data_IF_344600811823
#
_entry.id   IF_344600811823
#
_cell.length_a   1.000
_cell.length_b   1.000
_cell.length_c   1.000
_cell.angle_alpha   90.00
_cell.angle_beta   90.00
_cell.angle_gamma   90.00
#
_symmetry.space_group_name_H-M   'P 1'
#
loop_
_entity.id
_entity.type
_entity.pdbx_description
1 polymer ?
#
# COMPACT_ATOMS: atom_id res chain seq x y z
N UNK A 1 -39.63 -5.82 -23.57
CA UNK A 1 -38.32 -5.31 -22.98
C UNK A 1 -37.12 -5.42 -23.58
N UNK A 2 -36.76 -4.22 -24.26
CA UNK A 2 -35.49 -4.92 -24.97
C UNK A 2 -33.85 -4.36 -23.84
N UNK A 3 -33.42 -6.10 -23.80
CA UNK A 3 -32.18 -5.44 -23.34
C UNK A 3 -31.44 -5.24 -24.74
N UNK A 4 -31.17 -3.51 -24.52
CA UNK A 4 -30.08 -3.07 -25.19
C UNK A 4 -28.92 -4.06 -24.76
N UNK A 5 -28.32 -4.52 -25.33
CA UNK A 5 -26.80 -5.20 -25.50
C UNK A 5 -26.41 -4.09 -24.95
N UNK A 6 -25.38 -4.58 -23.72
CA UNK A 6 -24.69 -3.56 -23.14
C UNK A 6 -23.12 -3.57 -23.98
N UNK A 7 -23.41 -2.43 -24.86
CA UNK A 7 -21.96 -1.97 -25.45
C UNK A 7 -20.71 -2.71 -24.71
N UNK A 8 -20.42 -3.54 -25.81
CA UNK A 8 -19.10 -4.53 -26.01
C UNK A 8 -17.83 -3.23 -25.87
N UNK A 9 -18.20 -1.87 -25.58
CA UNK A 9 -17.27 -0.96 -25.87
C UNK A 9 -16.64 -0.68 -24.63
N UNK A 10 -17.23 -0.86 -23.32
CA UNK A 10 -16.79 -1.02 -22.04
C UNK A 10 -15.31 -2.41 -21.69
N UNK A 11 -15.55 -3.11 -22.41
CA UNK A 11 -14.24 -4.15 -22.37
C UNK A 11 -12.69 -3.66 -23.21
N UNK A 12 -12.82 -2.30 -24.03
CA UNK A 12 -11.50 -2.07 -24.40
C UNK A 12 -10.39 -2.25 -23.87
N UNK A 13 -9.19 -2.86 -23.33
CA UNK A 13 -8.23 -2.60 -22.16
C UNK A 13 -8.24 -1.08 -22.16
N UNK A 14 -8.19 -0.67 -21.32
CA UNK A 14 -8.40 0.56 -20.58
C UNK A 14 -6.38 0.92 -20.49
N UNK A 15 -6.12 1.93 -20.94
CA UNK A 15 -4.48 2.34 -20.33
C UNK A 15 -4.12 2.03 -19.05
N UNK A 16 -5.04 2.44 -18.24
CA UNK A 16 -4.87 1.86 -16.64
C UNK A 16 -4.86 0.23 -16.63
N UNK A 17 -5.63 -0.11 -17.47
CA UNK A 17 -5.38 -1.46 -16.95
C UNK A 17 -4.46 -2.42 -17.27
N UNK A 18 -3.74 -1.44 -18.95
CA UNK A 18 -2.17 -2.03 -19.20
C UNK A 18 -1.45 -1.49 -17.89
N UNK A 19 -1.41 -0.49 -17.47
CA UNK A 19 -0.37 -0.10 -16.96
C UNK A 19 -0.92 -0.72 -15.19
N UNK A 20 -1.53 -1.02 -14.84
CA UNK A 20 -1.65 -2.04 -13.53
C UNK A 20 -1.34 -3.15 -14.47
N UNK A 21 -1.27 -4.58 -14.77
CA UNK A 21 -0.84 -5.10 -15.83
C UNK A 21 0.40 -5.24 -15.47
N UNK A 22 1.30 -4.16 -15.87
CA UNK A 22 2.28 -3.88 -15.87
C UNK A 22 3.27 -3.66 -14.87
N UNK A 23 2.46 -2.77 -13.64
CA UNK A 23 2.75 -2.97 -12.02
C UNK A 23 2.62 -3.87 -11.30
N UNK A 24 2.29 -4.93 -11.76
CA UNK A 24 1.62 -6.32 -11.50
C UNK A 24 3.24 -7.08 -11.91
N UNK A 25 3.10 -7.01 -13.07
CA UNK A 25 4.22 -7.74 -13.96
C UNK A 25 5.68 -7.69 -13.15
N UNK A 26 6.06 -5.90 -12.64
CA UNK A 26 7.03 -5.57 -12.05
C UNK A 26 6.72 -6.76 -10.67
N UNK A 27 6.06 -6.24 -9.85
CA UNK A 27 6.08 -7.09 -8.58
C UNK A 27 6.11 -8.73 -8.87
N UNK A 28 6.14 -9.49 -9.86
CA UNK A 28 6.36 -10.60 -9.82
C UNK A 28 8.07 -10.68 -10.36
N UNK A 29 8.34 -9.97 -10.98
CA UNK A 29 9.64 -9.40 -11.47
C UNK A 29 10.53 -9.46 -10.18
N UNK A 30 9.92 -8.54 -9.31
CA UNK A 30 11.05 -8.16 -7.83
C UNK A 30 10.61 -9.46 -6.73
N UNK A 31 9.29 -10.26 -6.90
CA UNK A 31 9.17 -11.52 -6.55
C UNK A 31 10.71 -11.84 -6.20
N UNK A 32 10.87 -12.18 -7.92
CA UNK A 32 11.60 -13.46 -7.95
C UNK A 32 13.21 -13.38 -7.60
N UNK A 33 13.38 -11.94 -8.46
CA UNK A 33 14.46 -11.78 -8.51
C UNK A 33 15.64 -10.19 -7.63
N UNK A 34 14.70 -9.74 -6.63
CA UNK A 34 14.79 -9.68 -5.41
C UNK A 34 15.71 -10.15 -4.04
N UNK A 35 15.60 -11.62 -4.34
CA UNK A 35 15.63 -12.20 -2.99
C UNK A 35 17.92 -12.23 -3.12
N UNK A 36 18.50 -12.24 -4.53
CA UNK A 36 19.70 -11.98 -4.60
C UNK A 36 20.29 -10.55 -4.39
N UNK A 37 19.49 -9.91 -3.82
CA UNK A 37 19.92 -8.59 -3.67
C UNK A 37 19.21 -7.85 -2.05
N UNK A 38 18.70 -8.72 -1.10
CA UNK A 38 18.52 -8.31 -0.34
C UNK A 38 19.88 -7.82 0.63
N UNK A 39 20.09 -6.47 1.42
CA UNK A 39 21.12 -6.46 2.86
C UNK A 39 21.31 -7.40 3.78
N UNK A 40 22.42 -8.07 3.53
CA UNK A 40 22.64 -9.09 5.11
C UNK A 40 22.38 -7.67 6.21
N UNK A 41 21.35 -8.56 7.35
CA UNK A 41 21.40 -7.59 8.37
C UNK A 41 22.20 -8.51 9.12
N UNK A 42 23.31 -7.89 9.56
CA UNK A 42 24.62 -8.16 10.00
C UNK A 42 24.44 -7.40 11.72
N UNK A 43 24.33 -8.26 12.57
CA UNK A 43 24.83 -8.29 13.77
C UNK A 43 26.27 -7.67 14.24
N UNK A 44 25.92 -6.24 14.33
CA UNK A 44 27.50 -5.15 14.97
C UNK A 44 27.56 -5.25 16.28
N UNK A 45 28.01 -5.85 16.82
CA UNK A 45 29.09 -5.72 18.34
C UNK A 45 29.28 -4.46 18.97
N UNK A 46 28.24 -3.61 19.79
CA UNK A 46 28.48 -2.13 20.11
C UNK A 46 29.13 -2.61 21.72
N UNK A 47 30.16 -2.43 21.95
CA UNK A 47 30.44 -2.23 23.65
C UNK A 47 29.51 -0.65 24.16
N UNK A 48 29.27 -0.79 25.24
CA UNK A 48 28.36 0.18 25.95
C UNK A 48 29.88 0.46 27.02
N UNK A 49 30.21 1.62 27.75
CA UNK A 49 30.61 1.69 28.95
C UNK A 49 29.39 1.68 29.90
N UNK A 50 29.63 1.12 30.79
CA UNK A 50 28.45 1.16 32.23
C UNK A 50 29.56 1.84 33.08
N UNK A 51 29.13 2.52 33.70
CA UNK A 51 29.95 2.82 35.10
C UNK A 51 29.55 1.79 36.06
N UNK A 52 30.38 1.44 36.58
CA UNK A 52 30.40 0.47 38.09
C UNK A 52 30.92 1.03 38.75
N UNK A 53 30.47 1.04 40.57
CA UNK A 53 30.95 0.95 41.52
C UNK A 53 31.48 0.20 42.23
N UNK A 54 32.29 -0.07 42.41
CA UNK A 54 33.79 -1.07 42.58
C UNK A 54 33.54 -1.59 44.12
N UNK A 55 33.68 0.10 44.95
CA UNK A 55 34.18 -0.12 46.18
C UNK A 55 33.91 1.10 46.47
N UNK A 56 34.14 1.72 47.66
CA UNK A 56 34.33 3.35 48.41
C UNK A 56 35.06 3.37 49.50
N UNK A 57 35.87 4.34 49.69
CA UNK A 57 37.36 4.61 50.18
C UNK A 57 36.81 5.66 51.13
N UNK A 58 37.01 5.82 52.44
CA UNK A 58 36.83 6.89 53.16
C UNK A 58 37.90 7.75 53.07
N UNK A 59 37.73 9.10 53.08
CA UNK A 59 38.81 10.16 52.75
C UNK A 59 38.21 11.06 53.96
N UNK A 60 38.61 10.86 55.37
CA UNK A 60 38.00 12.10 56.35
C UNK A 60 36.51 11.47 56.83
N UNK A 61 35.60 12.50 56.77
CA UNK A 61 34.22 11.97 57.02
C UNK A 61 33.38 11.72 55.69
N UNK A 62 34.11 11.50 54.50
CA UNK A 62 33.07 11.68 53.33
C UNK A 62 33.39 10.14 52.72
N UNK A 63 32.83 9.20 52.32
CA UNK A 63 33.01 8.33 51.21
C UNK A 63 33.04 8.74 50.16
N UNK A 64 33.97 8.61 49.07
CA UNK A 64 34.54 8.63 48.12
C UNK A 64 34.09 7.77 47.08
N UNK A 65 32.74 7.51 46.22
CA UNK A 65 33.06 5.96 45.31
C UNK A 65 34.22 5.77 44.23
N UNK A 66 35.17 4.77 44.37
CA UNK A 66 35.68 4.59 42.76
C UNK A 66 34.97 3.74 42.03
N UNK A 67 34.45 4.17 40.71
CA UNK A 67 34.64 3.41 39.51
C UNK A 67 35.13 3.60 39.13
N UNK A 68 34.66 2.13 38.34
CA UNK A 68 35.17 1.90 37.18
C UNK A 68 34.78 1.11 35.53
N UNK A 69 34.98 1.45 34.72
CA UNK A 69 34.36 0.74 33.46
C UNK A 69 33.69 -0.27 33.50
N UNK A 70 32.85 -0.43 33.59
CA UNK A 70 31.89 -1.87 32.99
C UNK A 70 31.51 -1.87 31.66
N UNK A 71 32.10 -3.06 30.19
CA UNK A 71 31.52 -3.23 29.14
C UNK A 71 30.98 -4.10 29.30
N UNK A 72 29.56 -3.47 28.46
CA UNK A 72 28.36 -4.86 28.42
C UNK A 72 28.19 -4.25 26.58
N UNK A 73 28.28 -5.96 26.30
CA UNK A 73 28.31 -5.91 24.61
C UNK A 73 26.93 -5.73 24.24
N UNK A 74 26.11 -4.82 23.57
CA UNK A 74 25.31 -4.56 22.69
C UNK A 74 25.05 -5.29 21.53
N UNK A 75 24.11 -5.90 20.94
CA UNK A 75 24.25 -6.31 19.34
C UNK A 75 23.41 -5.47 18.99
N UNK A 76 23.87 -3.92 17.97
CA UNK A 76 23.06 -3.59 17.25
C UNK A 76 23.15 -4.30 16.18
N UNK A 77 21.97 -4.08 15.32
CA UNK A 77 21.40 -4.48 13.99
C UNK A 77 22.01 -3.66 12.86
N UNK A 78 23.07 -3.88 12.65
CA UNK A 78 23.72 -3.24 10.90
C UNK A 78 23.19 -3.02 9.69
N UNK A 79 23.01 -2.26 9.21
CA UNK A 79 22.84 -2.56 7.62
C UNK A 79 23.73 -1.65 6.74
N UNK A 80 24.80 -2.67 6.43
CA UNK A 80 25.82 -2.22 5.69
C UNK A 80 25.50 -1.71 4.11
N UNK A 81 25.30 -0.33 4.37
CA UNK A 81 25.48 0.27 2.64
C UNK A 81 24.49 1.04 2.11
N UNK A 82 24.68 2.13 2.04
CA UNK A 82 23.67 3.14 1.42
C UNK A 82 23.28 2.55 0.03
N UNK A 83 22.94 1.91 -0.38
CA UNK A 83 21.94 1.47 -1.45
C UNK A 83 20.82 1.32 -1.69
N UNK A 84 20.49 2.51 -1.35
CA UNK A 84 18.79 3.25 -2.12
C UNK A 84 19.05 3.13 -3.81
N UNK A 85 17.80 2.56 -3.98
CA UNK A 85 17.58 2.65 -5.41
C UNK A 85 16.89 3.41 -5.72
N UNK A 86 17.71 4.97 -6.63
CA UNK A 86 16.47 6.04 -6.71
C UNK A 86 15.70 6.03 -7.76
N UNK A 87 16.47 4.94 -8.79
CA UNK A 87 16.03 4.19 -9.74
C UNK A 87 14.06 3.91 -9.41
N UNK A 88 14.34 3.18 -8.75
CA UNK A 88 13.14 2.37 -7.68
C UNK A 88 12.04 3.25 -7.21
N UNK A 89 12.72 4.03 -6.49
CA UNK A 89 11.69 5.12 -5.72
C UNK A 89 11.32 6.54 -6.87
N UNK A 90 12.09 6.34 -7.93
CA UNK A 90 11.55 7.55 -8.85
C UNK A 90 10.25 6.58 -9.57
N UNK A 91 10.93 5.81 -10.08
CA UNK A 91 9.50 4.92 -10.56
C UNK A 91 8.50 5.07 -9.76
N UNK A 92 8.37 4.51 -8.53
CA UNK A 92 7.10 4.50 -7.51
C UNK A 92 6.98 5.95 -7.62
N UNK A 93 7.29 6.64 -7.43
CA UNK A 93 6.93 8.15 -7.16
C UNK A 93 6.08 8.23 -8.62
N UNK A 94 6.71 8.35 -9.88
CA UNK A 94 5.77 8.40 -11.24
C UNK A 94 4.74 7.98 -11.20
N UNK A 95 5.21 6.56 -10.83
CA UNK A 95 3.67 5.50 -10.75
C UNK A 95 2.36 6.37 -9.72
N UNK A 96 2.50 6.75 -8.31
CA UNK A 96 2.27 7.25 -7.70
C UNK A 96 1.26 8.79 -8.06
N UNK A 97 2.07 9.37 -8.79
CA UNK A 97 1.53 10.55 -9.29
C UNK A 97 0.23 10.12 -10.38
N UNK A 98 0.74 9.18 -11.44
CA UNK A 98 -0.53 8.86 -12.20
C UNK A 98 -1.72 8.20 -11.30
N UNK A 99 -1.41 7.41 -10.47
CA UNK A 99 -2.56 6.58 -9.51
C UNK A 99 -3.19 8.25 -9.03
N UNK A 100 -2.66 9.00 -8.47
CA UNK A 100 -3.30 10.05 -7.90
C UNK A 100 -4.26 10.97 -8.76
N UNK A 101 -3.29 11.15 -9.81
CA UNK A 101 -4.38 11.72 -11.43
C UNK A 101 -5.55 11.17 -11.50
N UNK A 102 -5.31 9.41 -11.75
CA UNK A 102 -6.14 9.00 -11.78
C UNK A 102 -6.97 8.50 -10.81
N UNK A 103 -7.02 8.54 -10.27
CA UNK A 103 -7.80 8.49 -8.65
C UNK A 103 -8.99 9.54 -8.42
N UNK A 104 -8.32 10.53 -8.47
CA UNK A 104 -9.37 12.09 -8.24
C UNK A 104 -9.86 12.08 -9.74
N UNK A 105 -9.42 12.33 -10.64
CA UNK A 105 -10.14 12.41 -12.23
C UNK A 105 -11.43 11.06 -12.42
N UNK A 106 -11.37 9.88 -11.77
CA UNK A 106 -12.44 9.08 -11.62
C UNK A 106 -13.39 9.70 -10.37
N UNK A 107 -12.84 9.59 -8.99
CA UNK A 107 -13.61 10.16 -7.92
C UNK A 107 -14.48 11.77 -8.16
N UNK A 108 -13.74 12.45 -8.99
CA UNK A 108 -15.02 13.27 -9.40
C UNK A 108 -15.72 13.18 -10.44
N UNK A 109 -16.35 12.09 -10.79
CA UNK A 109 -17.05 11.66 -11.66
C UNK A 109 -18.38 11.08 -10.57
N UNK A 110 -17.86 10.40 -9.13
CA UNK A 110 -19.18 9.87 -8.67
C UNK A 110 -20.10 10.73 -8.31
N UNK A 111 -21.18 9.96 -7.72
CA UNK A 111 -21.86 11.06 -6.29
C UNK A 111 -21.33 11.25 -5.49
N UNK A 112 -22.28 12.38 -4.97
CA UNK A 112 -21.39 13.50 -4.02
C UNK A 112 -20.83 12.10 -2.25
N UNK A 113 -21.69 11.21 -2.16
CA UNK A 113 -21.40 10.59 -1.33
C UNK A 113 -19.82 10.13 -1.15
N UNK A 114 -19.97 8.97 -2.37
CA UNK A 114 -18.95 8.23 -3.00
C UNK A 114 -17.84 9.52 -3.18
N UNK A 115 -18.23 10.27 -3.88
CA UNK A 115 -16.73 11.53 -3.94
C UNK A 115 -16.06 11.82 -2.77
N UNK A 116 -16.99 12.18 -1.56
CA UNK A 116 -16.25 12.43 -0.44
C UNK A 116 -15.23 11.30 0.28
N UNK A 117 -16.09 10.30 0.28
CA UNK A 117 -15.89 8.74 0.47
C UNK A 117 -13.80 8.60 -0.16
N UNK A 118 -14.03 8.94 -1.50
CA UNK A 118 -13.35 8.54 -2.23
C UNK A 118 -11.85 9.50 -2.07
N UNK A 119 -12.06 10.89 -1.74
CA UNK A 119 -11.22 11.87 -1.33
C UNK A 119 -10.54 11.25 -0.09
N UNK A 120 -11.22 10.96 0.77
CA UNK A 120 -10.32 10.48 2.12
C UNK A 120 -9.15 9.74 1.77
N UNK A 121 -8.72 8.66 1.29
CA UNK A 121 -7.24 8.23 0.74
C UNK A 121 -6.25 9.32 0.30
N UNK A 122 -7.07 10.35 -0.47
CA UNK A 122 -6.19 11.27 -1.20
C UNK A 122 -5.73 12.26 -0.09
N UNK A 123 -6.12 12.75 0.64
CA UNK A 123 -6.35 13.66 1.84
C UNK A 123 -5.00 12.77 2.54
N UNK A 124 -5.16 11.66 3.08
CA UNK A 124 -4.28 10.92 4.16
C UNK A 124 -2.84 10.00 3.11
N UNK A 125 -2.70 10.04 1.98
CA UNK A 125 -1.97 10.22 1.08
C UNK A 125 -0.84 11.33 0.71
N UNK A 126 -1.66 12.78 0.60
CA UNK A 126 -1.01 13.72 0.34
C UNK A 126 -0.25 14.49 2.24
N UNK A 127 -0.93 13.87 3.41
CA UNK A 127 -0.67 14.41 4.43
C UNK A 127 0.38 13.57 4.88
N UNK A 128 0.90 12.19 3.93
CA UNK A 128 1.66 10.80 4.62
C UNK A 128 3.09 11.24 3.62
N UNK A 129 3.24 11.81 2.85
CA UNK A 129 4.14 12.47 1.66
C UNK A 129 5.64 13.43 2.65
N UNK A 130 4.32 14.43 3.84
CA UNK A 130 5.72 14.96 4.50
C UNK A 130 6.31 16.09 4.29
N UNK A 131 5.48 17.26 2.97
CA UNK A 131 6.66 17.57 2.53
C UNK A 131 7.18 19.24 3.09
N UNK A 132 6.51 19.26 4.00
CA UNK A 132 7.31 20.26 5.13
C UNK A 132 8.83 19.94 5.55
N UNK A 133 8.90 18.45 5.72
CA UNK A 133 10.90 18.14 5.57
C UNK A 133 11.39 18.66 4.52
N UNK A 134 11.02 18.79 3.19
CA UNK A 134 11.83 19.42 2.17
C UNK A 134 12.35 20.86 2.00
N UNK A 135 11.67 21.39 3.01
CA UNK A 135 12.21 23.06 3.56
C UNK A 135 11.43 24.29 2.16
N UNK A 136 10.51 23.85 1.41
CA UNK A 136 9.43 24.23 0.93
C UNK A 136 8.61 25.14 0.82
N UNK A 137 9.23 26.94 1.55
CA UNK A 137 9.10 27.67 2.37
C UNK A 137 8.71 27.75 3.69
N UNK A 138 10.35 27.27 4.11
CA UNK A 138 10.72 27.40 5.62
C UNK A 138 10.87 26.31 6.30
N UNK A 139 11.35 25.72 6.99
CA UNK A 139 11.48 24.89 7.98
C UNK A 139 9.90 24.82 8.68
N UNK A 140 9.20 23.87 8.65
CA UNK A 140 8.17 23.62 9.74
C UNK A 140 6.41 24.04 9.85
N UNK A 141 6.38 24.87 8.32
CA UNK A 141 5.59 25.33 8.15
C UNK A 141 4.97 24.27 7.34
N UNK A 142 3.17 23.99 7.24
CA UNK A 142 2.70 23.05 6.22
C UNK A 142 2.22 23.76 5.20
N UNK A 143 2.34 25.30 4.57
CA UNK A 143 2.07 25.55 3.60
C UNK A 143 2.37 25.05 2.06
N UNK A 144 2.81 24.09 1.83
CA UNK A 144 2.87 23.26 0.52
C UNK A 144 1.55 22.37 0.76
N UNK A 145 1.94 21.76 1.74
CA UNK A 145 0.52 20.59 2.09
C UNK A 145 -0.70 21.22 1.66
N UNK A 146 -0.81 22.26 2.49
CA UNK A 146 -2.16 23.44 2.03
C UNK A 146 -2.28 23.72 0.48
N UNK A 147 -1.25 23.71 -0.31
CA UNK A 147 -1.38 23.97 -1.40
C UNK A 147 -1.87 22.90 -2.30
N UNK A 148 -1.40 21.94 -1.89
CA UNK A 148 -1.07 20.52 -2.79
C UNK A 148 -3.06 20.05 -2.39
N UNK A 149 -3.40 20.60 -0.95
CA UNK A 149 -4.73 19.82 -1.07
C UNK A 149 -5.56 21.02 -1.45
N UNK A 150 -5.25 22.23 -1.66
CA UNK A 150 -6.26 23.25 -2.43
C UNK A 150 -6.07 22.74 -4.12
N UNK A 151 -5.24 22.28 -4.65
CA UNK A 151 -4.61 22.45 -6.31
C UNK A 151 -5.58 20.97 -6.44
N UNK A 152 -4.90 19.84 -6.33
CA UNK A 152 -5.37 18.86 -6.08
C UNK A 152 -7.06 18.40 -5.90
N UNK A 153 -7.15 18.59 -4.58
CA UNK A 153 -8.46 18.49 -3.82
C UNK A 153 -9.62 19.37 -4.34
N UNK A 154 -9.13 20.40 -4.31
CA UNK A 154 -10.04 21.87 -5.04
C UNK A 154 -9.96 21.71 -6.77
N UNK A 155 -9.22 21.39 -6.97
CA UNK A 155 -9.38 20.64 -8.78
C UNK A 155 -10.32 19.63 -8.91
N UNK A 156 -9.91 18.39 -8.13
CA UNK A 156 -11.29 17.32 -8.20
C UNK A 156 -12.49 17.72 -7.82
N UNK A 157 -12.72 18.41 -6.83
CA UNK A 157 -14.05 19.35 -6.40
C UNK A 157 -14.28 19.74 -7.12
N UNK A 158 -13.64 20.94 -8.05
CA UNK A 158 -14.45 21.83 -9.23
C UNK A 158 -14.62 20.69 -10.30
N UNK A 159 -14.04 20.22 -10.49
CA UNK A 159 -14.03 19.07 -11.44
C UNK A 159 -16.00 18.09 -11.34
N UNK A 160 -15.70 17.87 -10.16
CA UNK A 160 -17.21 17.47 -9.73
C UNK A 160 -17.97 18.01 -9.59
N UNK A 161 -18.34 19.75 -8.77
CA UNK A 161 -19.18 20.49 -8.84
C UNK A 161 -19.80 21.01 -10.24
N UNK A 162 -18.52 21.48 -11.34
CA UNK A 162 -19.01 22.70 -12.25
C UNK A 162 -19.09 21.48 -13.57
N UNK A 163 -17.84 20.53 -13.79
CA UNK A 163 -17.54 19.62 -14.93
C UNK A 163 -18.31 18.47 -14.94
N UNK A 164 -19.29 18.37 -14.67
CA UNK A 164 -19.92 17.24 -14.87
C UNK A 164 -19.93 16.37 -16.76
N UNK A 165 -19.90 17.48 -17.30
CA UNK A 165 -20.00 17.28 -19.08
C UNK A 165 -18.91 16.63 -19.37
N UNK A 166 -17.57 16.99 -18.85
CA UNK A 166 -16.19 16.64 -19.17
C UNK A 166 -16.09 14.65 -19.36
N UNK A 167 -15.15 14.43 -20.45
CA UNK A 167 -15.17 13.08 -20.65
C UNK A 167 -14.28 12.58 -19.46
N UNK A 168 -13.85 11.44 -18.70
CA UNK A 168 -13.20 10.90 -18.30
C UNK A 168 -11.46 11.02 -18.27
N UNK A 169 -11.34 11.38 -19.67
CA UNK A 169 -9.89 11.33 -20.57
C UNK A 169 -9.61 12.81 -20.03
N UNK A 170 -10.54 13.72 -20.45
CA UNK A 170 -9.97 15.11 -20.32
C UNK A 170 -9.72 15.56 -18.62
N UNK A 171 -11.05 15.09 -18.18
CA UNK A 171 -10.58 15.11 -16.29
C UNK A 171 -9.08 14.48 -16.15
N UNK A 172 -9.14 13.13 -16.27
CA UNK A 172 -7.67 12.21 -16.38
C UNK A 172 -6.31 13.42 -16.62
N UNK A 173 -6.69 14.22 -18.34
CA UNK A 173 -5.43 15.03 -18.35
C UNK A 173 -5.19 16.42 -17.46
N UNK A 174 -6.51 16.72 -17.00
CA UNK A 174 -6.64 17.86 -15.99
C UNK A 174 -5.74 17.61 -14.95
N UNK A 175 -5.95 16.34 -14.59
CA UNK A 175 -5.47 15.87 -13.18
C UNK A 175 -4.00 15.45 -13.34
N UNK A 176 -3.33 15.11 -14.24
CA UNK A 176 -2.62 14.70 -14.49
C UNK A 176 -1.50 15.89 -14.68
N UNK A 177 -1.89 16.94 -15.33
CA UNK A 177 -1.30 18.36 -15.10
C UNK A 177 -1.48 19.23 -13.83
N UNK A 178 -2.28 19.31 -13.34
CA UNK A 178 -2.31 19.80 -11.79
C UNK A 178 -1.49 18.93 -11.06
N UNK A 179 -1.30 17.70 -11.22
CA UNK A 179 -0.03 16.88 -10.20
C UNK A 179 1.17 16.92 -10.41
N UNK A 180 1.69 17.17 -12.12
CA UNK A 180 2.65 17.11 -12.29
C UNK A 180 3.13 18.67 -12.33
N UNK A 181 2.56 20.02 -12.29
CA UNK A 181 2.91 20.97 -11.72
C UNK A 181 3.15 21.57 -10.80
N UNK A 182 2.26 20.49 -9.56
CA UNK A 182 2.72 20.48 -7.99
C UNK A 182 3.70 19.72 -8.26
N UNK A 183 4.08 18.50 -8.32
CA UNK A 183 5.12 17.70 -8.45
C UNK A 183 6.17 19.06 -9.06
N UNK A 184 6.11 19.31 -10.02
CA UNK A 184 7.28 20.43 -10.77
C UNK A 184 7.83 21.21 -9.90
N UNK A 185 6.76 21.99 -8.83
CA UNK A 185 6.62 22.82 -7.54
C UNK A 185 7.58 22.40 -6.77
N UNK A 186 7.46 21.16 -6.53
CA UNK A 186 7.98 20.50 -5.41
C UNK A 186 9.33 20.47 -5.55
N UNK A 187 9.91 19.90 -7.10
CA UNK A 187 11.74 19.76 -7.55
C UNK A 187 12.15 21.15 -7.42
N UNK A 188 11.14 22.15 -7.76
CA UNK A 188 12.10 23.33 -8.20
C UNK A 188 12.27 24.33 -6.63
N UNK A 189 11.12 23.89 -5.91
CA UNK A 189 11.75 24.85 -4.43
C UNK A 189 12.12 23.45 -3.22
N UNK A 190 12.11 22.09 -3.60
CA UNK A 190 12.99 21.81 -2.68
C UNK A 190 14.51 22.38 -2.54
N UNK A 191 15.03 22.12 -1.31
CA UNK A 191 16.28 22.37 -0.81
C UNK A 191 17.62 21.31 -0.78
N UNK A 192 16.72 19.62 -1.17
CA UNK A 192 17.93 19.18 -1.54
C UNK A 192 17.80 19.00 -2.67
N UNK A 193 19.36 17.37 -2.99
CA UNK A 193 19.25 17.11 -4.16
C UNK A 193 18.18 16.59 -4.68
N UNK A 194 17.88 16.66 -5.76
CA UNK A 194 16.87 15.91 -6.47
C UNK A 194 16.86 14.45 -6.18
N UNK A 195 17.49 14.10 -5.99
CA UNK A 195 18.01 12.05 -5.96
C UNK A 195 17.32 12.23 -4.23
N UNK A 196 17.84 13.07 -3.20
CA UNK A 196 17.47 12.85 -2.17
C UNK A 196 15.95 12.97 -1.52
N UNK A 197 15.60 14.37 -2.15
CA UNK A 197 13.91 14.54 -2.42
C UNK A 197 13.37 13.11 -2.66
N UNK A 198 13.71 12.47 -4.39
CA UNK A 198 12.74 11.46 -4.55
C UNK A 198 13.04 10.15 -3.53
N UNK A 199 13.87 10.13 -2.90
CA UNK A 199 14.12 9.22 -1.71
C UNK A 199 13.61 9.32 -0.56
N UNK A 200 13.33 10.39 -0.15
CA UNK A 200 12.70 10.94 1.07
C UNK A 200 11.08 10.71 0.99
N UNK A 201 10.62 11.10 0.04
CA UNK A 201 9.49 10.86 -0.75
C UNK A 201 8.52 9.50 -0.74
N UNK A 202 9.54 8.77 -1.46
CA UNK A 202 9.02 7.86 -1.71
C UNK A 202 9.29 6.51 -0.07
N UNK A 203 10.02 7.34 0.21
CA UNK A 203 10.21 6.76 2.26
C UNK A 203 8.78 7.34 2.87
N UNK A 204 8.11 8.49 2.65
CA UNK A 204 7.05 8.56 3.21
C UNK A 204 5.91 8.74 2.60
N UNK A 205 6.24 7.98 1.30
CA UNK A 205 4.70 7.51 0.73
C UNK A 205 5.02 6.20 1.17
N UNK A 206 5.47 5.11 1.97
CA UNK A 206 5.39 3.68 1.97
C UNK A 206 4.18 3.93 2.73
N UNK A 207 3.70 4.39 3.65
CA UNK A 207 2.67 4.46 4.66
C UNK A 207 1.35 4.46 3.99
N UNK A 208 1.27 5.47 2.78
CA UNK A 208 0.18 5.77 2.00
C UNK A 208 0.34 4.04 0.45
N UNK A 209 1.55 4.20 0.26
CA UNK A 209 1.45 2.47 -0.63
C UNK A 209 0.82 1.44 0.39
N UNK A 210 0.98 1.14 1.50
CA UNK A 210 0.44 0.13 2.36
C UNK A 210 -0.82 0.06 2.46
N UNK A 211 -1.89 1.71 3.24
CA UNK A 211 -3.05 1.45 3.01
C UNK A 211 -3.50 1.24 1.38
N UNK A 212 -2.88 1.57 0.31
CA UNK A 212 -3.90 1.39 -1.20
C UNK A 212 -3.58 -0.40 -1.21
N UNK A 213 -2.63 -0.85 -0.63
CA UNK A 213 -2.17 -2.29 -0.79
C UNK A 213 -3.60 -3.08 0.52
N UNK A 214 -3.70 -2.59 1.18
CA UNK A 214 -4.81 -2.72 2.34
C UNK A 214 -6.22 -2.61 1.66
N UNK A 215 -6.74 -1.44 1.12
CA UNK A 215 -7.59 -0.81 0.81
C UNK A 215 -7.98 -2.32 -0.99
N UNK A 216 -6.97 -2.38 -1.70
CA UNK A 216 -7.07 -3.30 -2.45
C UNK A 216 -7.28 -4.96 -2.06
N UNK A 217 -6.57 -5.33 -0.96
CA UNK A 217 -6.94 -6.66 -0.05
C UNK A 217 -8.53 -6.79 0.29
N UNK A 218 -9.02 -5.29 1.19
CA UNK A 218 -10.31 -5.34 1.30
C UNK A 218 -11.35 -5.84 0.16
N UNK A 219 -11.30 -4.80 -0.99
CA UNK A 219 -11.75 -5.55 -1.60
C UNK A 219 -11.69 -6.28 -2.50
N UNK A 220 -10.59 -7.23 -2.99
CA UNK A 220 -10.16 -8.75 -3.28
C UNK A 220 -11.21 -9.32 -2.32
N UNK A 221 -10.93 -9.51 -1.19
CA UNK A 221 -11.33 -10.21 -0.08
C UNK A 221 -12.46 -10.26 0.03
N UNK A 222 -13.45 -9.28 0.14
CA UNK A 222 -15.15 -9.32 -0.36
C UNK A 222 -15.62 -9.91 -1.56
N UNK A 223 -14.50 -9.98 -3.14
CA UNK A 223 -14.73 -10.46 -3.72
C UNK A 223 -14.70 -12.17 -3.85
N UNK A 224 -13.52 -11.91 -3.41
CA UNK A 224 -12.93 -13.97 -3.23
C UNK A 224 -14.07 -14.56 -2.13
N UNK A 225 -14.65 -14.51 -1.13
CA UNK A 225 -15.88 -14.76 -0.20
C UNK A 225 -17.01 -15.27 -1.06
N UNK A 226 -17.58 -13.77 -1.88
CA UNK A 226 -18.38 -14.73 -2.82
C UNK A 226 -17.98 -15.20 -3.99
N UNK A 227 -17.01 -15.43 -4.80
CA UNK A 227 -16.86 -16.37 -5.70
C UNK A 227 -16.74 -17.73 -4.71
N UNK A 228 -16.19 -18.04 -3.51
CA UNK A 228 -16.40 -19.10 -2.77
C UNK A 228 -17.67 -19.33 -2.71
N UNK A 229 -18.50 -18.41 -2.14
CA UNK A 229 -20.04 -18.89 -2.00
C UNK A 229 -20.45 -19.17 -3.25
N UNK A 230 -20.23 -18.55 -4.26
CA UNK A 230 -20.75 -19.05 -5.71
C UNK A 230 -20.06 -20.80 -6.12
N UNK A 231 -18.98 -21.03 -5.92
CA UNK A 231 -18.85 -22.02 -5.85
C UNK A 231 -19.43 -23.35 -5.47
N UNK A 232 -19.85 -23.04 -4.12
CA UNK A 232 -20.38 -23.82 -2.57
C UNK A 232 -21.81 -24.00 -3.11
N UNK A 233 -22.41 -23.18 -3.98
CA UNK A 233 -23.96 -22.63 -4.22
C UNK A 233 -24.43 -23.51 -5.60
N UNK A 234 -23.54 -23.96 -6.05
CA UNK A 234 -23.90 -24.89 -7.46
C UNK A 234 -24.78 -26.04 -6.85
N UNK A 235 -24.88 -26.56 -5.75
CA UNK A 235 -25.98 -27.12 -5.33
C UNK A 235 -26.83 -27.14 -5.84
N UNK A 236 -28.29 -27.47 -5.83
CA UNK A 236 -29.74 -27.78 -5.94
C UNK A 236 -30.59 -26.80 -5.53
N UNK A 237 -29.99 -25.96 -4.80
CA UNK A 237 -31.25 -24.78 -4.00
C UNK A 237 -31.32 -23.43 -3.79
N UNK A 238 -31.46 -22.48 -4.83
CA UNK A 238 -31.09 -21.23 -4.82
C UNK A 238 -31.59 -20.50 -3.83
N UNK A 239 -32.15 -21.01 -2.98
CA UNK A 239 -32.87 -20.43 -1.63
C UNK A 239 -31.71 -20.17 -0.52
N UNK A 240 -31.00 -20.68 -0.63
CA UNK A 240 -29.68 -20.93 0.30
C UNK A 240 -28.40 -20.47 0.19
N UNK A 241 -28.47 -19.69 -1.30
CA UNK A 241 -26.91 -19.47 -1.64
C UNK A 241 -26.89 -18.56 -1.77
N UNK A 242 -26.69 -17.61 -0.33
CA UNK A 242 -25.89 -16.56 0.28
C UNK A 242 -26.61 -16.55 1.57
N UNK A 243 -26.71 -17.19 2.40
CA UNK A 243 -27.55 -17.25 3.93
C UNK A 243 -25.90 -16.92 5.15
N UNK A 244 -26.77 -16.12 5.90
CA UNK A 244 -25.25 -15.85 6.59
C UNK A 244 -24.28 -17.34 6.91
N UNK A 245 -25.06 -18.11 7.17
CA UNK A 245 -24.33 -19.25 7.54
C UNK A 245 -22.95 -19.54 6.91
N UNK A 246 -23.27 -19.77 5.43
CA UNK A 246 -21.73 -20.08 4.24
C UNK A 246 -20.95 -18.91 4.75
N UNK A 247 -21.32 -17.44 4.87
CA UNK A 247 -20.35 -16.10 4.87
C UNK A 247 -19.51 -16.62 5.87
N UNK A 248 -20.16 -16.92 7.36
CA UNK A 248 -19.58 -16.77 8.83
C UNK A 248 -18.79 -18.24 8.39
N UNK A 249 -19.25 -19.47 7.91
CA UNK A 249 -18.29 -20.71 7.93
C UNK A 249 -16.99 -20.28 6.96
N UNK A 250 -17.18 -19.65 5.73
CA UNK A 250 -16.07 -19.23 4.88
C UNK A 250 -15.35 -17.99 5.20
N UNK A 251 -15.53 -17.40 6.43
CA UNK A 251 -14.72 -16.16 6.94
C UNK A 251 -14.12 -16.60 8.05
N UNK A 252 -15.01 -17.89 8.73
CA UNK A 252 -13.69 -18.84 9.93
C UNK A 252 -12.92 -20.03 9.23
N UNK A 253 -13.40 -20.22 8.27
CA UNK A 253 -11.78 -20.54 7.70
C UNK A 253 -10.68 -20.15 7.23
N UNK A 254 -11.28 -18.72 6.45
CA UNK A 254 -9.76 -17.83 6.23
C UNK A 254 -9.27 -17.50 7.22
N UNK A 255 -10.17 -17.11 8.71
CA UNK A 255 -9.51 -16.99 9.74
C UNK A 255 -8.73 -17.96 10.32
N UNK A 256 -9.12 -19.24 10.45
CA UNK A 256 -8.21 -20.24 10.79
C UNK A 256 -7.25 -20.35 9.86
N UNK A 257 -7.09 -20.68 8.26
CA UNK A 257 -5.98 -20.55 7.77
C UNK A 257 -4.87 -19.36 8.04
N UNK A 258 -5.27 -18.08 8.44
CA UNK A 258 -4.62 -17.18 8.79
C UNK A 258 -4.03 -17.50 10.17
N UNK A 259 -4.87 -17.69 11.00
CA UNK A 259 -3.93 -18.18 12.37
C UNK A 259 -3.18 -19.68 12.56
N UNK A 260 -3.37 -20.14 11.32
CA UNK A 260 -2.11 -21.61 11.57
C UNK A 260 -1.43 -20.70 10.81
N UNK A 261 -1.21 -19.77 9.63
CA UNK A 261 -0.25 -19.38 8.79
C UNK A 261 1.27 -18.64 10.08
N UNK A 262 0.23 -17.66 11.02
CA UNK A 262 1.06 -16.94 11.81
C UNK A 262 1.87 -17.71 13.15
N UNK A 263 1.07 -18.92 13.39
CA UNK A 263 1.19 -19.77 14.48
C UNK A 263 2.48 -20.66 13.73
N UNK A 264 2.44 -20.86 12.80
CA UNK A 264 3.70 -21.81 12.07
C UNK A 264 4.93 -21.41 11.80
N UNK A 265 4.85 -19.93 12.44
CA UNK A 265 5.81 -18.92 12.22
C UNK A 265 5.61 -18.18 11.22
N UNK A 266 4.78 -18.11 10.20
CA UNK A 266 4.59 -17.11 8.66
C UNK A 266 4.60 -18.04 7.74
N UNK A 267 4.64 -19.82 8.22
CA UNK A 267 5.09 -20.48 6.81
C UNK A 267 4.18 -21.89 7.13
N UNK A 268 3.23 -21.89 5.72
CA UNK A 268 2.36 -22.75 5.64
C UNK A 268 2.84 -23.69 4.66
N UNK A 269 3.34 -24.85 4.75
CA UNK A 269 3.76 -25.74 3.97
C UNK A 269 2.29 -26.56 3.99
N UNK A 270 1.99 -26.75 2.53
CA UNK A 270 0.92 -27.58 1.61
C UNK A 270 1.30 -29.34 1.52
N UNK A 271 2.84 -29.02 1.00
CA UNK A 271 3.29 -30.25 0.77
C UNK A 271 4.70 -30.02 1.00
N UNK A 272 5.45 -31.59 1.45
CA UNK A 272 6.80 -31.61 1.82
C UNK A 272 7.58 -30.75 0.33
N UNK A 273 8.37 -29.70 1.01
CA UNK A 273 9.09 -28.59 0.50
C UNK A 273 7.73 -27.44 -0.63
N UNK A 274 6.74 -27.90 -0.35
CA UNK A 274 5.80 -26.37 -1.02
C UNK A 274 5.47 -25.35 0.40
N UNK A 275 6.22 -24.70 -0.07
CA UNK A 275 5.38 -23.59 0.88
C UNK A 275 4.32 -22.82 -0.23
N UNK A 276 3.31 -22.42 0.76
CA UNK A 276 2.69 -21.32 0.31
C UNK A 276 2.49 -20.23 0.63
N UNK A 277 2.98 -19.50 -0.25
CA UNK A 277 3.05 -17.17 -0.01
C UNK A 277 1.63 -17.14 -0.21
N UNK A 278 1.33 -16.25 0.73
CA UNK A 278 0.08 -15.71 0.49
C UNK A 278 -0.26 -14.57 -0.17
N UNK A 279 0.86 -13.97 -0.90
CA UNK A 279 1.73 -13.13 -1.76
C UNK A 279 1.10 -14.01 -3.15
N UNK A 280 1.20 -14.98 -3.47
CA UNK A 280 1.17 -15.80 -4.34
C UNK A 280 -0.61 -15.81 -4.68
N UNK A 281 -1.16 -16.06 -3.73
CA UNK A 281 -2.63 -16.11 -3.12
C UNK A 281 -3.58 -15.10 -3.58
N UNK A 282 -2.96 -13.86 -3.89
CA UNK A 282 -3.43 -12.51 -4.48
C UNK A 282 -3.34 -12.13 -5.93
N UNK A 283 -2.75 -12.61 -6.27
CA UNK A 283 -2.35 -12.95 -8.18
C UNK A 283 -3.75 -13.30 -8.69
N UNK A 284 -4.43 -14.50 -8.45
CA UNK A 284 -5.53 -15.38 -9.04
C UNK A 284 -6.83 -14.63 -8.48
N UNK A 285 -6.69 -14.24 -6.57
CA UNK A 285 -8.06 -13.38 -6.35
C UNK A 285 -8.06 -11.87 -7.10
N UNK A 286 -7.21 -11.33 -7.29
CA UNK A 286 -6.61 -9.92 -8.14
C UNK A 286 -7.73 -10.43 -9.26
N UNK A 287 -7.47 -11.55 -10.06
CA UNK A 287 -7.98 -11.75 -11.47
C UNK A 287 -9.32 -12.14 -11.33
N UNK A 288 -9.68 -12.54 -10.70
CA UNK A 288 -11.25 -13.43 -10.49
C UNK A 288 -11.93 -11.73 -9.64
N UNK A 289 -11.23 -11.21 -9.10
CA UNK A 289 -12.53 -9.57 -8.63
C UNK A 289 -12.58 -8.76 -9.89
N UNK A 290 -11.31 -8.56 -10.95
CA UNK A 290 -11.33 -7.94 -11.79
C UNK A 290 -12.59 -8.09 -13.15
N UNK A 291 -12.67 -9.60 -12.83
CA UNK A 291 -13.57 -10.28 -13.70
C UNK A 291 -15.05 -10.14 -13.45
N UNK A 292 -15.20 -10.42 -11.77
CA UNK A 292 -16.36 -10.39 -11.05
C UNK A 292 -17.21 -9.18 -11.00
N UNK A 293 -16.33 -8.04 -11.13
CA UNK A 293 -16.77 -6.56 -10.97
C UNK A 293 -17.99 -6.36 -11.81
N UNK A 294 -18.03 -7.33 -13.14
CA UNK A 294 -19.44 -6.16 -14.32
C UNK A 294 -20.57 -7.13 -13.52
N UNK A 295 -20.67 -8.36 -12.99
CA UNK A 295 -21.43 -9.03 -12.49
C UNK A 295 -22.16 -8.72 -11.38
N UNK A 296 -21.26 -8.01 -10.74
CA UNK A 296 -22.16 -6.99 -9.21
C UNK A 296 -22.52 -5.04 -10.03
N UNK A 297 -22.60 -5.23 -10.63
CA UNK A 297 -22.65 -3.44 -11.45
C UNK A 297 -24.07 -3.11 -11.18
N UNK A 298 -24.97 -4.38 -10.96
CA UNK A 298 -26.33 -3.83 -10.26
C UNK A 298 -26.42 -3.58 -8.67
N UNK A 299 -25.57 -3.69 -8.16
CA UNK A 299 -25.09 -4.10 -6.80
C UNK A 299 -24.88 -2.36 -6.08
N UNK A 300 -24.11 -2.40 -6.71
CA UNK A 300 -23.18 -0.88 -6.52
C UNK A 300 -23.68 0.15 -7.45
N UNK A 301 -24.20 -0.16 -8.18
CA UNK A 301 -24.90 1.17 -9.39
C UNK A 301 -25.26 2.39 -8.95
N UNK A 302 -26.11 2.93 -8.03
CA UNK A 302 -26.53 3.74 -7.33
C UNK A 302 -25.26 4.45 -6.26
N UNK A 303 -24.21 4.04 -6.01
CA UNK A 303 -23.15 4.51 -4.97
C UNK A 303 -21.80 4.60 -6.38
N UNK A 304 -21.50 3.88 -7.06
CA UNK A 304 -20.16 3.47 -7.91
C UNK A 304 -20.64 2.90 -9.16
N UNK A 305 -21.19 3.98 -10.28
CA UNK A 305 -21.65 3.29 -11.61
C UNK A 305 -20.32 2.64 -12.31
N UNK A 306 -20.46 1.17 -13.01
CA UNK A 306 -19.38 0.65 -13.22
C UNK A 306 -18.35 0.94 -14.45
N UNK A 307 -19.06 1.85 -15.54
CA UNK A 307 -18.43 2.15 -16.32
C UNK A 307 -17.24 3.40 -15.87
N UNK A 308 -17.99 4.30 -15.45
CA UNK A 308 -17.37 5.66 -15.12
C UNK A 308 -16.00 5.48 -13.53
N UNK A 309 -16.97 4.33 -12.53
CA UNK A 309 -16.40 4.32 -11.51
C UNK A 309 -15.94 3.09 -11.72
N UNK A 310 -16.19 1.74 -11.19
CA UNK A 310 -15.45 0.71 -10.71
C UNK A 310 -14.43 0.09 -12.05
N UNK A 311 -14.90 -0.07 -13.18
CA UNK A 311 -13.78 -0.42 -14.00
C UNK A 311 -13.04 0.51 -14.26
N UNK A 312 -12.68 1.43 -13.56
CA UNK A 312 -11.68 2.20 -13.68
C UNK A 312 -10.73 2.61 -12.38
N UNK A 313 -11.45 2.85 -11.56
CA UNK A 313 -10.97 2.40 -9.71
C UNK A 313 -10.03 1.43 -9.52
N UNK A 314 -10.86 0.40 -9.65
CA UNK A 314 -10.25 -1.07 -10.00
C UNK A 314 -8.49 -1.13 -10.21
N UNK A 315 -8.29 -0.94 -11.49
CA UNK A 315 -6.89 -0.84 -12.01
C UNK A 315 -5.83 0.15 -11.60
N UNK A 316 -6.85 1.17 -11.31
CA UNK A 316 -6.06 2.39 -10.50
C UNK A 316 -5.33 2.13 -9.42
N UNK A 317 -6.00 0.87 -8.00
CA UNK A 317 -6.09 0.71 -7.06
C UNK A 317 -5.03 -0.78 -7.11
N UNK A 318 -5.24 -1.28 -7.97
CA UNK A 318 -4.29 -2.38 -8.31
C UNK A 318 -2.65 -1.89 -8.90
N UNK A 319 -2.72 -0.70 -9.69
CA UNK A 319 -1.71 -0.49 -9.95
C UNK A 319 -0.60 0.15 -9.28
N UNK A 320 -2.01 1.14 -8.13
CA UNK A 320 -1.02 1.78 -6.65
C UNK A 320 -0.56 0.49 -5.32
N UNK A 321 -1.53 -0.23 -5.47
CA UNK A 321 -0.94 -1.62 -4.37
C UNK A 321 0.56 -2.16 -4.77
N UNK A 322 0.25 -3.20 -6.55
CA UNK A 322 1.19 -3.10 -6.61
C UNK A 322 2.74 -2.75 -7.05
N UNK A 323 2.49 -1.53 -7.06
CA UNK A 323 3.69 -0.55 -7.57
C UNK A 323 4.12 -0.32 -6.12
N UNK A 324 3.58 0.17 -5.09
CA UNK A 324 4.01 0.00 -3.10
C UNK A 324 4.83 -1.55 -3.11
N UNK A 325 3.82 -2.35 -3.77
CA UNK A 325 4.77 -3.38 -3.24
C UNK A 325 5.90 -4.11 -3.97
N UNK A 326 5.52 -3.72 -5.59
CA UNK A 326 7.16 -3.97 -6.41
C UNK A 326 8.21 -2.81 -5.55
N UNK A 327 8.09 -1.80 -5.47
CA UNK A 327 9.09 -0.81 -4.58
C UNK A 327 9.87 -1.40 -3.42
N UNK A 328 8.69 -2.20 -2.27
CA UNK A 328 8.80 -2.72 -1.31
C UNK A 328 9.79 -4.13 -1.61
N UNK A 329 9.54 -4.75 -2.46
CA UNK A 329 10.43 -5.98 -3.52
C UNK A 329 11.57 -5.52 -4.31
N UNK A 330 11.93 -4.08 -4.41
CA UNK A 330 12.83 -3.50 -5.21
C UNK A 330 14.28 -3.90 -3.81
N UNK A 331 15.27 -3.85 -4.65
CA UNK A 331 16.55 -4.45 -3.77
C UNK A 331 16.79 -3.96 -2.37
N UNK A 332 16.44 -2.58 -2.55
CA UNK A 332 16.81 -1.42 -1.17
C UNK A 332 15.81 -1.34 0.36
N UNK A 333 14.84 -2.46 0.38
CA UNK A 333 14.48 -2.51 1.28
C UNK A 333 14.86 -3.61 2.47
N UNK A 334 15.34 -3.77 3.56
CA UNK A 334 15.93 -5.35 4.23
C UNK A 334 14.43 -5.85 4.22
N UNK A 335 14.47 -7.67 3.86
CA UNK A 335 13.46 -8.42 3.98
C UNK A 335 13.01 -8.52 4.83
N UNK A 336 13.65 -8.01 6.07
CA UNK A 336 13.21 -7.86 7.36
C UNK A 336 11.96 -7.14 8.12
N UNK A 337 11.10 -5.85 7.29
CA UNK A 337 10.46 -5.71 7.14
C UNK A 337 9.03 -6.19 6.15
N UNK A 338 9.18 -7.14 5.52
CA UNK A 338 8.24 -8.04 4.66
C UNK A 338 8.34 -9.56 4.91
N UNK A 339 9.05 -10.32 5.22
CA UNK A 339 9.46 -11.47 5.03
C UNK A 339 10.05 -11.50 6.68
N UNK A 340 8.76 -12.05 8.04
CA UNK A 340 10.24 -12.60 9.00
C UNK A 340 10.38 -13.78 9.24
N UNK A 341 11.77 -13.28 8.49
CA UNK A 341 13.16 -14.20 8.96
C UNK A 341 12.64 -14.30 10.52
N UNK A 342 12.45 -15.85 11.61
CA UNK A 342 12.74 -16.14 12.66
C UNK A 342 13.14 -15.35 13.40
N UNK A 343 12.44 -14.02 14.23
CA UNK A 343 12.70 -12.91 14.73
C UNK A 343 11.69 -13.14 15.97
N UNK A 344 11.85 -13.28 17.00
CA UNK A 344 10.37 -13.02 18.53
C UNK A 344 11.00 -11.57 18.46
N UNK A 345 9.60 -10.62 18.16
CA UNK A 345 9.35 -9.81 18.37
C UNK A 345 8.81 -8.49 17.23
N UNK A 346 7.66 -8.46 17.89
CA UNK A 346 6.40 -7.18 17.23
C UNK A 346 6.68 -6.00 16.50
N UNK A 347 7.03 -6.17 15.34
CA UNK A 347 6.93 -5.38 14.31
C UNK A 347 6.36 -5.42 13.48
N UNK A 348 5.82 -7.09 13.00
CA UNK A 348 4.91 -6.97 11.64
C UNK A 348 3.31 -6.77 11.75
N UNK A 349 3.11 -5.59 12.71
CA UNK A 349 1.72 -5.55 13.18
C UNK A 349 0.79 -5.28 11.52
N UNK A 350 1.22 -4.58 10.74
CA UNK A 350 0.66 -4.16 9.80
C UNK A 350 0.13 -5.29 8.39
N UNK A 351 0.83 -6.06 8.15
CA UNK A 351 -0.02 -7.86 7.68
C UNK A 351 -0.86 -8.15 8.61
N UNK A 352 -0.51 -8.56 10.05
CA UNK A 352 -1.70 -9.13 10.41
C UNK A 352 -2.96 -8.05 10.45
N UNK A 353 -2.90 -6.67 10.79
CA UNK A 353 -4.35 -6.03 10.04
C UNK A 353 -5.08 -6.04 9.07
N UNK A 354 -3.88 -6.08 7.53
CA UNK A 354 -4.41 -5.95 6.59
C UNK A 354 -4.80 -7.38 6.18
N UNK A 355 -4.83 -8.64 6.86
CA UNK A 355 -5.07 -10.27 6.95
C UNK A 355 -6.41 -10.35 7.70
N UNK A 356 -6.48 -10.06 8.77
CA UNK A 356 -8.01 -9.37 9.59
C UNK A 356 -8.58 -8.95 9.03
N UNK A 357 -8.21 -7.57 7.91
CA UNK A 357 -9.34 -6.91 7.44
C UNK A 357 -9.73 -7.68 6.08
N UNK A 358 -9.01 -8.53 5.64
CA UNK A 358 -9.05 -9.52 4.50
C UNK A 358 -10.45 -10.73 5.00
N UNK A 359 -10.70 -10.76 6.01
CA UNK A 359 -11.06 -11.76 6.96
C UNK A 359 -12.49 -11.35 7.03
N UNK A 360 -12.30 -9.85 7.57
CA UNK A 360 -14.33 -9.51 7.99
C UNK A 360 -14.89 -8.79 6.69
#
# INVERSE_FOLDING_TARGET
MSTKLLSTRAWRPSWLAVLATLAVGLVVFYYFTGADATLPVRLVPQLQEIPLMLESVAAGPVRLPIQASGLVTTLTHDVVGPFTAPVAAACLLVLLAVVLAGWTAVVSTLARTAFVAGMVPVIFFLLSLNTESLGIFGSGERYFLYLMLGVVGGGAFGLHAFAESLSLARRGLIMSLLVAAVGGLLFAQSQLPAVETVLQLAAYATPGGAVLFALLVLWVGVENIRALLWFNTQAEQPGSRFGLWPFVAASLLYLGVLFLYVWNGNTLQLLPGLALDPLVLLLPAVLVSGVGLRLRAPSYGQWVPYAQGMAQLYPVLVMGAAGALAYAFAPTIPRCWWRPAALPGWRCCWWVLVFLFMCL
#
